data_IF_522972965568
#
_entry.id   IF_522972965568
#
_cell.length_a   1.000
_cell.length_b   1.000
_cell.length_c   1.000
_cell.angle_alpha   90.00
_cell.angle_beta   90.00
_cell.angle_gamma   90.00
#
_symmetry.space_group_name_H-M   'P 1'
#
loop_
_entity.id
_entity.type
_entity.pdbx_description
1 polymer ?
#
# COMPACT_ATOMS: atom_id res chain seq x y z
N UNK A 1 -43.09 13.43 2.11
CA UNK A 1 -43.82 14.77 2.14
C UNK A 1 -43.37 15.76 3.62
N UNK A 2 -42.58 16.74 2.62
CA UNK A 2 -42.32 17.89 3.80
C UNK A 2 -43.23 18.53 4.31
N UNK A 3 -44.08 18.54 5.58
CA UNK A 3 -45.31 19.29 6.28
C UNK A 3 -45.25 20.62 5.45
N UNK A 4 -46.25 21.41 5.30
CA UNK A 4 -45.82 23.07 5.75
C UNK A 4 -45.15 23.56 5.95
N UNK A 5 -45.68 23.19 7.36
CA UNK A 5 -44.74 23.93 8.91
C UNK A 5 -43.71 23.74 8.84
N UNK A 6 -42.37 23.10 8.09
CA UNK A 6 -41.23 22.59 7.93
C UNK A 6 -40.61 23.53 6.56
N UNK A 7 -41.73 24.01 5.36
CA UNK A 7 -41.32 24.37 4.51
C UNK A 7 -40.92 25.65 4.80
N UNK A 8 -42.12 26.79 5.74
CA UNK A 8 -42.62 27.90 6.44
C UNK A 8 -41.11 28.19 7.44
N UNK A 9 -40.65 26.73 8.15
CA UNK A 9 -39.58 26.98 9.05
C UNK A 9 -38.78 27.44 8.34
N UNK A 10 -38.03 26.89 7.41
CA UNK A 10 -36.80 26.89 6.22
C UNK A 10 -36.53 28.30 5.31
N UNK A 11 -38.23 28.62 4.86
CA UNK A 11 -38.74 30.07 4.47
C UNK A 11 -37.56 31.34 5.36
N UNK A 12 -38.14 30.95 6.58
CA UNK A 12 -38.02 32.51 7.78
C UNK A 12 -36.59 32.48 8.04
N UNK A 13 -36.04 30.57 8.35
CA UNK A 13 -34.23 30.97 8.55
C UNK A 13 -33.82 31.35 7.63
N UNK A 14 -34.08 31.35 6.17
CA UNK A 14 -33.47 32.09 5.10
C UNK A 14 -33.48 33.32 5.10
N UNK A 15 -34.61 33.60 5.18
CA UNK A 15 -34.77 35.39 5.06
C UNK A 15 -34.09 35.89 6.56
N UNK A 16 -34.40 35.08 7.83
CA UNK A 16 -33.31 35.99 8.51
C UNK A 16 -32.23 36.27 8.78
N UNK A 17 -31.74 34.89 7.52
CA UNK A 17 -29.86 35.32 7.12
C UNK A 17 -29.62 35.24 6.23
N UNK A 18 -30.61 35.92 5.27
CA UNK A 18 -30.05 36.89 4.51
C UNK A 18 -29.22 38.27 4.48
N UNK A 19 -28.27 38.13 4.29
CA UNK A 19 -27.12 39.65 4.44
C UNK A 19 -27.20 39.61 6.07
N UNK A 20 -26.85 38.31 6.54
CA UNK A 20 -26.28 38.40 7.67
C UNK A 20 -24.53 38.40 8.01
N UNK A 21 -24.04 38.65 8.32
CA UNK A 21 -22.92 38.48 8.35
C UNK A 21 -22.72 38.07 10.31
N UNK A 22 -22.29 35.96 10.02
CA UNK A 22 -22.28 35.91 10.97
C UNK A 22 -21.03 35.36 11.66
N UNK A 23 -20.50 35.94 12.80
CA UNK A 23 -19.06 35.88 12.91
C UNK A 23 -18.56 34.32 13.97
N UNK A 24 -19.47 34.15 14.49
CA UNK A 24 -19.30 32.30 14.64
C UNK A 24 -21.10 31.79 14.67
N UNK A 25 -21.25 30.82 14.05
CA UNK A 25 -21.92 29.79 14.05
C UNK A 25 -22.16 28.73 14.75
N UNK A 26 -22.41 28.17 15.87
CA UNK A 26 -22.67 26.79 17.03
C UNK A 26 -23.61 26.20 16.15
N UNK A 27 -23.30 25.20 15.43
CA UNK A 27 -24.36 24.40 15.21
C UNK A 27 -24.22 22.67 15.76
N UNK A 28 -25.27 22.54 16.75
CA UNK A 28 -25.37 20.93 17.32
C UNK A 28 -25.19 19.51 16.17
N UNK A 29 -25.92 19.81 15.03
CA UNK A 29 -26.02 19.43 14.00
C UNK A 29 -26.43 19.55 12.48
N UNK A 30 -25.17 19.45 11.68
CA UNK A 30 -26.03 19.71 9.94
C UNK A 30 -26.13 18.71 9.77
N UNK A 31 -27.37 18.58 8.82
CA UNK A 31 -27.29 17.64 7.79
C UNK A 31 -27.71 18.07 6.12
N UNK A 32 -26.60 18.22 5.74
CA UNK A 32 -27.35 18.30 4.09
C UNK A 32 -28.14 17.30 3.54
N UNK A 33 -29.02 18.14 2.72
CA UNK A 33 -30.05 17.20 1.96
C UNK A 33 -29.55 17.49 0.36
N UNK A 34 -28.28 18.10 0.04
CA UNK A 34 -27.79 18.02 -1.19
C UNK A 34 -26.87 17.10 -0.90
N UNK A 35 -25.64 16.75 -2.36
CA UNK A 35 -24.86 15.67 -1.94
C UNK A 35 -23.23 16.28 -1.59
N UNK A 36 -23.01 17.92 -1.54
CA UNK A 36 -21.34 18.01 -1.28
C UNK A 36 -21.79 19.68 -0.24
N UNK A 37 -21.42 19.66 0.88
CA UNK A 37 -20.83 20.81 1.77
C UNK A 37 -19.29 21.18 1.27
N UNK A 38 -18.87 22.49 1.12
CA UNK A 38 -17.56 23.01 0.83
C UNK A 38 -17.12 23.75 2.00
N UNK A 39 -16.26 23.53 2.82
CA UNK A 39 -15.68 23.72 4.13
C UNK A 39 -14.02 24.74 3.31
N UNK A 40 -14.02 25.83 4.19
CA UNK A 40 -12.86 26.24 4.20
C UNK A 40 -11.64 25.80 5.24
N UNK A 41 -12.24 25.16 6.51
CA UNK A 41 -11.59 25.13 7.32
C UNK A 41 -12.10 24.00 8.78
N UNK A 42 -11.83 23.14 9.14
CA UNK A 42 -12.35 22.30 9.70
C UNK A 42 -11.72 22.21 11.04
N UNK A 43 -12.38 22.38 12.27
CA UNK A 43 -11.52 22.51 13.36
C UNK A 43 -12.06 21.44 14.25
N UNK A 44 -11.09 20.27 14.68
CA UNK A 44 -11.70 19.09 15.13
C UNK A 44 -11.10 18.98 16.79
N UNK A 45 -11.91 18.33 17.81
CA UNK A 45 -11.54 18.09 19.10
C UNK A 45 -10.33 17.90 19.11
N UNK A 46 -9.14 18.01 20.26
CA UNK A 46 -8.01 16.77 20.28
C UNK A 46 -8.16 15.65 21.24
N UNK A 47 -8.32 14.91 20.49
CA UNK A 47 -8.52 13.26 21.83
C UNK A 47 -7.23 12.76 21.67
N UNK A 48 -7.20 12.19 22.71
CA UNK A 48 -6.37 10.85 23.23
C UNK A 48 -6.53 10.12 22.92
N UNK A 49 -7.98 9.36 23.09
CA UNK A 49 -8.17 7.84 23.13
C UNK A 49 -9.37 8.22 21.50
N UNK A 50 -9.60 6.95 20.95
CA UNK A 50 -10.38 7.01 19.73
C UNK A 50 -11.41 6.71 20.59
N UNK A 51 -12.61 7.60 19.86
CA UNK A 51 -14.08 7.70 20.35
C UNK A 51 -14.81 6.11 19.76
N UNK A 52 -16.21 6.04 20.14
CA UNK A 52 -17.14 4.70 19.78
C UNK A 52 -17.05 5.30 18.30
N UNK A 53 -16.68 4.12 17.75
CA UNK A 53 -16.41 3.67 16.14
C UNK A 53 -17.97 3.64 15.55
N UNK A 54 -18.59 4.73 14.70
CA UNK A 54 -19.68 4.76 13.68
C UNK A 54 -19.44 5.01 12.37
N UNK A 55 -19.58 4.45 11.28
CA UNK A 55 -19.09 4.71 10.31
C UNK A 55 -19.41 6.53 9.95
N UNK A 56 -18.40 6.50 8.82
CA UNK A 56 -18.17 7.73 8.08
C UNK A 56 -17.64 9.05 9.22
N UNK A 57 -17.35 8.48 10.76
CA UNK A 57 -16.82 9.25 11.95
C UNK A 57 -15.73 9.98 11.95
N UNK A 58 -15.12 11.06 11.80
CA UNK A 58 -13.71 11.81 11.28
C UNK A 58 -13.55 12.58 12.96
N UNK A 59 -12.32 11.91 13.40
CA UNK A 59 -11.64 12.51 14.29
C UNK A 59 -9.70 13.03 14.14
N UNK A 60 -9.57 14.19 15.13
CA UNK A 60 -7.79 14.20 15.30
C UNK A 60 -7.31 13.23 16.89
N UNK A 61 -6.36 12.32 16.47
CA UNK A 61 -5.83 12.29 17.55
C UNK A 61 -4.60 12.95 18.38
N UNK A 62 -4.60 13.84 18.64
CA UNK A 62 -3.42 14.86 18.97
C UNK A 62 -2.01 14.08 19.36
N UNK A 63 -2.30 12.79 20.44
CA UNK A 63 -1.49 12.29 21.42
C UNK A 63 -0.89 11.60 19.99
N UNK A 64 -1.15 11.16 18.80
CA UNK A 64 -0.31 10.97 17.20
C UNK A 64 -0.28 11.63 16.28
N UNK A 65 -0.84 13.04 16.21
CA UNK A 65 -0.61 14.48 15.67
C UNK A 65 -1.16 13.64 14.18
N UNK A 66 -2.06 13.15 14.41
CA UNK A 66 -3.11 12.61 13.47
C UNK A 66 -4.42 12.33 13.39
N UNK A 67 -5.19 12.96 11.36
CA UNK A 67 -6.25 12.64 11.34
C UNK A 67 -7.00 11.38 11.50
N UNK A 68 -8.09 10.68 11.96
CA UNK A 68 -8.38 9.37 11.50
C UNK A 68 -9.82 9.40 11.38
N UNK A 69 -10.26 8.43 10.71
CA UNK A 69 -11.71 7.83 10.44
C UNK A 69 -12.15 6.66 10.63
N UNK A 70 -12.95 6.51 10.27
CA UNK A 70 -13.81 4.71 10.77
C UNK A 70 -14.73 4.11 9.74
N UNK A 71 -15.08 3.24 9.25
CA UNK A 71 -16.08 2.41 8.26
C UNK A 71 -17.12 2.06 9.09
N UNK A 72 -16.66 1.72 11.14
CA UNK A 72 -17.76 1.08 12.33
C UNK A 72 -17.18 0.06 12.56
N UNK A 73 -15.75 -0.19 11.66
CA UNK A 73 -15.22 -1.85 12.60
C UNK A 73 -13.71 -1.11 12.95
N UNK A 74 -12.55 -0.61 12.21
CA UNK A 74 -11.64 0.02 12.92
C UNK A 74 -11.15 1.62 12.48
N UNK A 75 -10.68 2.15 13.60
CA UNK A 75 -9.97 3.52 13.19
C UNK A 75 -8.57 3.37 12.13
N UNK A 76 -8.75 4.43 11.57
CA UNK A 76 -8.05 4.58 10.09
C UNK A 76 -7.57 5.77 10.37
N UNK A 77 -6.22 5.91 10.10
CA UNK A 77 -5.36 7.35 9.53
C UNK A 77 -6.18 7.83 8.21
N UNK A 78 -6.66 9.06 8.13
CA UNK A 78 -6.90 10.09 7.09
C UNK A 78 -5.96 10.23 6.82
N UNK A 79 -4.81 10.31 7.03
CA UNK A 79 -3.62 11.04 6.33
C UNK A 79 -2.97 9.02 5.65
N UNK A 80 -3.13 8.22 5.89
CA UNK A 80 -2.96 6.90 5.08
C UNK A 80 -3.03 7.08 3.69
N UNK A 81 -4.16 8.30 3.01
CA UNK A 81 -3.95 8.36 2.00
C UNK A 81 -3.04 9.76 0.92
N UNK A 82 -2.88 10.40 1.75
CA UNK A 82 -1.42 11.31 1.96
C UNK A 82 -0.19 10.70 2.35
N UNK A 83 -0.19 9.93 3.34
CA UNK A 83 1.54 8.95 3.67
C UNK A 83 1.70 8.95 2.25
N UNK A 84 0.99 8.60 1.42
CA UNK A 84 1.31 7.24 0.17
C UNK A 84 2.15 8.61 -0.73
N UNK A 85 2.85 9.44 0.24
CA UNK A 85 3.98 10.47 -0.72
C UNK A 85 4.31 11.06 -1.50
N UNK A 86 5.63 11.08 -2.38
CA UNK A 86 5.50 11.95 -3.88
C UNK A 86 5.67 10.36 -4.45
N UNK A 87 4.74 10.01 -5.23
CA UNK A 87 3.96 8.97 -5.76
C UNK A 87 4.93 8.18 -6.79
N UNK A 88 5.56 6.93 -6.72
CA UNK A 88 5.61 6.32 -7.96
C UNK A 88 4.19 5.30 -7.81
N UNK A 89 3.62 5.58 -8.54
CA UNK A 89 2.14 4.86 -8.84
C UNK A 89 1.93 4.36 -10.58
N UNK A 90 2.30 2.77 -10.57
CA UNK A 90 2.31 2.66 -12.39
C UNK A 90 1.23 1.63 -11.59
N UNK A 91 0.08 2.35 -12.50
CA UNK A 91 -1.21 1.51 -13.16
C UNK A 91 -0.89 1.43 -14.93
N UNK A 92 -0.03 2.83 -14.86
CA UNK A 92 0.18 2.31 -16.74
C UNK A 92 1.36 2.03 -16.70
N UNK A 93 1.82 0.91 -17.06
CA UNK A 93 3.05 0.12 -17.20
C UNK A 93 3.97 1.02 -18.39
N UNK A 94 5.29 1.78 -18.82
CA UNK A 94 5.84 2.13 -19.82
C UNK A 94 6.84 1.16 -20.31
N UNK A 95 6.97 -0.24 -21.42
CA UNK A 95 8.00 -0.15 -21.86
C UNK A 95 9.55 0.33 -21.95
N UNK A 96 10.41 -0.68 -20.95
CA UNK A 96 11.86 0.36 -21.23
C UNK A 96 12.17 1.27 -19.79
N UNK A 97 11.00 1.49 -19.19
CA UNK A 97 11.05 2.16 -17.84
C UNK A 97 11.75 1.70 -17.06
N UNK A 98 11.96 0.00 -16.94
CA UNK A 98 12.21 -1.08 -16.05
C UNK A 98 13.97 -1.88 -16.37
N UNK A 99 14.50 -2.05 -15.50
CA UNK A 99 15.32 -3.40 -15.68
C UNK A 99 14.66 -4.65 -15.86
N UNK A 100 15.20 -5.08 -16.48
CA UNK A 100 14.69 -6.67 -16.50
C UNK A 100 15.33 -7.65 -16.86
N UNK A 101 15.65 -8.96 -16.24
CA UNK A 101 16.36 -10.10 -16.21
C UNK A 101 15.80 -11.17 -16.31
N UNK A 102 16.03 -11.85 -17.33
CA UNK A 102 15.25 -13.17 -17.55
C UNK A 102 16.39 -14.42 -17.59
N UNK A 103 16.20 -15.78 -16.51
CA UNK A 103 16.70 -17.30 -17.20
C UNK A 103 16.38 -18.03 -17.36
N UNK A 104 16.88 -19.30 -18.39
CA UNK A 104 16.16 -20.15 -18.66
C UNK A 104 14.93 -20.22 -19.86
N UNK A 105 13.57 -20.43 -19.92
CA UNK A 105 12.60 -19.66 -20.59
C UNK A 105 11.75 -18.49 -20.19
N UNK A 106 12.23 -18.02 -19.08
CA UNK A 106 11.52 -17.03 -18.65
C UNK A 106 11.02 -15.73 -19.46
N UNK A 107 10.10 -14.95 -19.26
CA UNK A 107 9.94 -13.87 -19.74
C UNK A 107 9.37 -12.72 -18.67
N UNK A 108 9.35 -11.11 -19.31
CA UNK A 108 8.89 -10.14 -18.74
C UNK A 108 8.06 -9.99 -19.83
N UNK A 109 6.58 -9.45 -19.75
CA UNK A 109 5.74 -9.05 -20.78
C UNK A 109 5.81 -7.57 -19.90
N UNK A 110 5.21 -6.12 -20.98
CA UNK A 110 4.16 -5.14 -20.59
C UNK A 110 3.51 -5.28 -21.58
N UNK A 111 2.13 -5.34 -21.71
CA UNK A 111 1.33 -5.45 -22.65
C UNK A 111 0.82 -4.15 -22.96
N UNK A 112 0.46 -4.22 -24.38
CA UNK A 112 0.61 -2.75 -25.28
C UNK A 112 -0.34 -1.83 -24.60
N UNK A 113 -1.62 -2.33 -23.71
CA UNK A 113 -2.42 -1.49 -23.12
C UNK A 113 -1.55 -1.04 -21.81
N UNK A 114 -0.59 -1.03 -21.74
CA UNK A 114 0.18 -0.93 -20.34
C UNK A 114 -0.98 -1.57 -19.23
N UNK A 115 -1.72 -2.09 -19.00
CA UNK A 115 -2.47 -2.25 -17.76
C UNK A 115 -1.59 -3.15 -17.22
N UNK A 116 -0.55 -4.01 -16.92
CA UNK A 116 -0.13 -4.76 -15.98
C UNK A 116 1.52 -4.92 -16.29
N UNK A 117 2.17 -5.75 -15.66
CA UNK A 117 3.30 -6.71 -16.10
C UNK A 117 3.25 -8.17 -15.90
N UNK A 118 3.46 -8.96 -16.60
CA UNK A 118 3.37 -10.62 -16.45
C UNK A 118 4.92 -10.81 -16.49
N UNK A 119 5.04 -11.39 -15.21
CA UNK A 119 6.22 -12.28 -14.66
C UNK A 119 6.03 -13.60 -14.95
N UNK A 120 6.50 -14.47 -16.37
CA UNK A 120 6.53 -15.74 -16.43
C UNK A 120 7.91 -16.49 -16.18
N UNK A 121 7.67 -17.81 -16.14
CA UNK A 121 9.01 -18.49 -16.06
C UNK A 121 9.07 -19.77 -17.07
N UNK A 122 8.13 -19.91 -17.70
CA UNK A 122 8.24 -21.27 -18.68
C UNK A 122 8.43 -22.43 -18.15
N UNK A 123 8.32 -23.33 -18.87
CA UNK A 123 8.42 -24.67 -18.56
C UNK A 123 9.70 -25.35 -18.08
N UNK A 124 10.82 -24.18 -18.76
CA UNK A 124 12.17 -25.27 -18.20
C UNK A 124 12.32 -24.56 -16.55
N UNK A 125 12.43 -25.83 -15.78
CA UNK A 125 13.22 -25.81 -14.21
C UNK A 125 14.07 -24.41 -14.01
N UNK A 126 13.90 -24.23 -12.79
CA UNK A 126 14.90 -23.31 -12.72
C UNK A 126 15.00 -21.86 -13.45
N UNK A 127 13.79 -21.20 -13.60
CA UNK A 127 13.97 -20.23 -14.68
C UNK A 127 13.19 -19.26 -13.81
N UNK A 128 13.96 -18.16 -13.97
CA UNK A 128 13.73 -16.70 -12.96
C UNK A 128 13.11 -15.58 -14.13
N UNK A 129 11.96 -14.75 -13.73
CA UNK A 129 11.73 -13.53 -14.39
C UNK A 129 12.24 -12.66 -13.46
N UNK A 130 12.49 -11.27 -13.66
CA UNK A 130 12.72 -10.47 -12.44
C UNK A 130 12.26 -9.18 -13.39
N UNK A 131 11.79 -7.91 -13.03
CA UNK A 131 11.47 -6.66 -13.06
C UNK A 131 12.40 -5.91 -11.61
N UNK A 132 12.39 -5.17 -12.01
CA UNK A 132 13.13 -3.77 -11.03
C UNK A 132 12.57 -2.54 -11.59
N UNK A 133 12.65 -1.45 -10.97
CA UNK A 133 12.69 0.27 -10.81
C UNK A 133 13.65 0.29 -9.55
N UNK A 134 14.42 1.79 -10.36
CA UNK A 134 15.35 2.20 -9.26
C UNK A 134 14.34 3.98 -9.31
N UNK A 135 14.94 4.84 -8.39
CA UNK A 135 14.67 5.78 -8.34
C UNK A 135 15.72 6.91 -8.64
N UNK A 136 17.09 6.28 -9.14
CA UNK A 136 18.21 6.92 -9.25
C UNK A 136 18.01 8.10 -9.90
N UNK A 137 18.54 9.22 -9.97
CA UNK A 137 18.31 10.58 -10.68
C UNK A 137 17.46 11.48 -10.13
N UNK A 138 16.89 10.78 -8.77
CA UNK A 138 15.67 11.59 -8.05
C UNK A 138 17.15 12.09 -6.98
N UNK A 139 16.56 13.57 -6.43
CA UNK A 139 17.38 13.80 -5.29
C UNK A 139 17.41 13.05 -4.15
N UNK A 140 18.39 12.12 -3.45
CA UNK A 140 18.12 11.60 -2.37
C UNK A 140 16.96 10.41 -2.04
N UNK A 141 16.86 9.66 -2.90
CA UNK A 141 15.44 8.91 -2.34
C UNK A 141 15.89 7.43 -1.80
N UNK A 142 16.81 7.67 -1.53
CA UNK A 142 17.83 6.43 -0.83
C UNK A 142 17.93 5.74 0.49
N UNK A 143 17.50 6.93 1.40
CA UNK A 143 17.21 6.42 2.93
C UNK A 143 16.28 5.88 3.58
N UNK A 144 16.59 4.93 4.16
CA UNK A 144 15.36 4.69 5.07
C UNK A 144 14.57 5.12 6.37
N UNK A 145 15.21 6.22 6.37
CA UNK A 145 14.93 7.32 7.64
C UNK A 145 13.89 7.89 7.78
N UNK A 146 13.18 7.94 6.56
CA UNK A 146 11.25 8.49 6.36
C UNK A 146 10.23 7.21 6.55
N UNK A 147 9.53 7.43 6.95
CA UNK A 147 8.30 6.38 6.83
C UNK A 147 7.87 6.03 5.27
N UNK A 148 7.87 4.58 4.71
CA UNK A 148 7.62 4.28 3.50
C UNK A 148 6.60 3.37 3.31
N UNK A 149 5.99 3.28 2.52
CA UNK A 149 4.29 2.86 2.02
C UNK A 149 4.68 1.75 0.71
N UNK A 150 4.00 0.54 0.34
CA UNK A 150 4.26 0.17 -0.73
C UNK A 150 2.82 -0.70 -0.51
N UNK A 151 2.24 -0.95 -1.54
CA UNK A 151 1.34 -1.47 -2.18
C UNK A 151 0.73 -1.72 -3.36
N UNK A 152 0.55 -3.44 -3.47
CA UNK A 152 0.45 -4.52 -4.70
C UNK A 152 -0.59 -5.19 -4.90
N UNK A 153 -1.04 -4.55 -6.08
CA UNK A 153 -2.12 -5.55 -6.30
C UNK A 153 -1.93 -6.37 -7.61
N UNK A 154 -2.19 -8.07 -7.17
CA UNK A 154 -1.49 -8.51 -8.46
C UNK A 154 -2.23 -9.68 -8.28
N UNK A 155 -2.27 -10.65 -9.31
CA UNK A 155 -2.87 -12.12 -9.81
C UNK A 155 -1.61 -13.57 -9.73
N UNK A 156 -1.80 -14.44 -8.79
CA UNK A 156 -1.11 -15.64 -9.45
C UNK A 156 -1.38 -16.99 -10.27
N UNK A 157 -0.73 -16.94 -11.51
CA UNK A 157 -1.11 -18.40 -12.18
C UNK A 157 -1.00 -19.37 -11.64
N UNK A 158 -0.25 -20.05 -10.01
CA UNK A 158 0.14 -21.03 -9.80
C UNK A 158 0.49 -20.76 -8.15
N UNK A 159 0.33 -21.86 -7.65
CA UNK A 159 0.82 -21.88 -5.89
C UNK A 159 1.05 -22.99 -5.02
N UNK A 160 2.08 -23.67 -6.60
CA UNK A 160 2.91 -24.87 -5.77
C UNK A 160 4.58 -24.60 -7.08
N UNK A 161 5.54 -24.53 -6.59
CA UNK A 161 6.85 -24.54 -6.61
C UNK A 161 7.32 -23.51 -7.39
N UNK A 162 7.08 -22.59 -6.74
CA UNK A 162 7.58 -21.38 -7.00
C UNK A 162 8.35 -20.66 -6.06
N UNK A 163 8.61 -19.64 -6.60
CA UNK A 163 9.77 -18.23 -4.97
C UNK A 163 9.14 -17.05 -5.39
N UNK A 164 8.71 -16.54 -4.64
CA UNK A 164 8.32 -14.91 -5.51
C UNK A 164 8.97 -13.65 -4.86
N UNK A 165 9.29 -12.65 -5.40
CA UNK A 165 9.77 -11.87 -4.39
C UNK A 165 8.79 -10.60 -4.33
N UNK A 166 8.60 -9.31 -4.04
CA UNK A 166 7.84 -8.21 -4.04
C UNK A 166 7.89 -7.50 -3.22
N UNK A 167 9.10 -6.62 -3.31
CA UNK A 167 9.94 -5.83 -2.26
C UNK A 167 10.11 -4.43 -2.91
N UNK A 168 10.41 -3.52 -2.21
CA UNK A 168 11.00 -2.27 -2.17
C UNK A 168 12.77 -2.78 -1.68
N UNK A 169 13.45 -2.29 -2.00
CA UNK A 169 14.98 -2.24 -1.90
C UNK A 169 15.86 -3.66 -2.71
N UNK A 170 16.92 -4.45 -2.04
CA UNK A 170 17.19 -5.48 -2.94
C UNK A 170 16.81 -6.59 -2.58
N UNK A 171 17.76 -7.49 -3.64
CA UNK A 171 17.41 -9.12 -3.70
C UNK A 171 18.50 -9.52 -3.61
N UNK A 172 19.15 -10.46 -3.03
CA UNK A 172 20.24 -11.30 -3.15
C UNK A 172 20.48 -12.35 -4.16
N UNK A 173 19.73 -13.32 -3.44
CA UNK A 173 19.11 -14.29 -4.66
C UNK A 173 17.32 -14.69 -4.49
N UNK A 174 17.37 -14.38 -5.72
CA UNK A 174 16.06 -15.00 -6.50
C UNK A 174 15.54 -16.41 -6.03
N UNK A 175 16.11 -17.37 -6.08
CA UNK A 175 16.12 -18.99 -5.84
C UNK A 175 15.87 -19.18 -4.23
N UNK A 176 16.49 -18.47 -3.43
CA UNK A 176 16.38 -18.56 -2.15
C UNK A 176 15.68 -18.10 -1.26
N UNK A 177 14.78 -18.81 0.04
CA UNK A 177 14.57 -18.35 1.32
C UNK A 177 15.19 -16.84 1.63
N UNK A 178 16.42 -16.87 2.11
CA UNK A 178 17.47 -16.34 2.72
C UNK A 178 17.76 -15.39 1.97
N UNK A 179 17.83 -13.86 2.57
CA UNK A 179 17.69 -12.42 1.46
C UNK A 179 18.54 -11.16 2.07
N UNK A 180 19.14 -10.91 2.26
CA UNK A 180 20.10 -10.05 3.08
C UNK A 180 19.92 -8.81 2.84
N UNK A 181 19.86 -8.56 1.76
CA UNK A 181 19.94 -6.71 0.85
C UNK A 181 18.64 -6.49 1.74
N UNK A 182 18.77 -5.09 2.28
CA UNK A 182 18.07 -4.54 2.98
C UNK A 182 16.93 -3.98 2.17
N UNK A 183 15.82 -4.52 2.51
CA UNK A 183 14.51 -4.33 1.79
C UNK A 183 13.34 -4.29 3.03
N UNK A 184 11.73 -3.95 2.18
CA UNK A 184 10.87 -4.81 2.68
C UNK A 184 9.83 -5.35 1.96
N UNK A 185 8.97 -5.69 2.26
CA UNK A 185 7.99 -6.34 1.46
C UNK A 185 7.31 -7.76 1.18
N UNK A 186 7.12 -8.21 0.57
CA UNK A 186 6.25 -9.82 0.41
C UNK A 186 7.19 -11.12 -0.03
N UNK A 187 7.36 -12.11 0.47
CA UNK A 187 7.95 -13.46 0.28
C UNK A 187 6.34 -13.98 -0.05
N UNK A 188 6.98 -15.32 -1.24
CA UNK A 188 6.44 -16.44 -1.78
C UNK A 188 7.16 -17.55 -1.65
N UNK A 189 6.61 -18.66 -0.75
CA UNK A 189 7.42 -19.91 -1.10
C UNK A 189 6.19 -20.91 -1.01
N UNK A 190 5.96 -21.61 -2.57
CA UNK A 190 4.96 -22.38 -2.66
C UNK A 190 3.64 -21.68 -2.60
N UNK A 191 2.80 -22.38 -1.38
CA UNK A 191 1.94 -21.24 -1.89
C UNK A 191 1.25 -20.33 -0.23
N UNK A 192 2.71 -20.40 0.62
CA UNK A 192 2.54 -19.41 1.70
C UNK A 192 3.45 -17.84 1.46
N UNK A 193 2.57 -17.27 1.53
CA UNK A 193 2.95 -15.73 1.06
C UNK A 193 2.86 -14.96 3.28
N UNK A 194 4.40 -14.72 2.94
CA UNK A 194 4.99 -13.79 4.18
C UNK A 194 5.15 -12.37 4.17
N UNK A 195 4.89 -11.56 5.31
CA UNK A 195 5.60 -10.28 5.11
C UNK A 195 7.41 -10.13 5.58
N UNK A 196 8.55 -9.64 4.82
CA UNK A 196 9.36 -10.02 4.64
C UNK A 196 10.36 -8.53 5.07
N UNK A 197 11.42 -8.66 5.59
CA UNK A 197 12.23 -7.31 5.93
C UNK A 197 14.01 -7.97 5.91
N UNK A 198 14.63 -6.89 5.78
CA UNK A 198 16.10 -7.26 6.07
C UNK A 198 16.89 -6.22 5.93
N UNK A 199 17.64 -6.07 6.68
CA UNK A 199 18.31 -5.10 7.52
C UNK A 199 19.66 -4.80 6.58
N UNK A 200 20.36 -6.05 5.81
CA UNK A 200 21.42 -6.01 5.03
C UNK A 200 22.81 -6.45 5.17
N UNK A 201 22.36 -7.46 6.50
CA UNK A 201 23.47 -8.54 6.83
C UNK A 201 22.11 -10.00 7.57
N UNK A 202 21.13 -9.52 7.84
CA UNK A 202 19.96 -10.66 8.47
C UNK A 202 18.59 -10.43 8.06
N UNK A 203 17.80 -11.53 7.52
CA UNK A 203 16.30 -11.34 7.17
C UNK A 203 14.77 -12.14 8.28
N UNK A 204 14.27 -11.34 8.05
CA UNK A 204 13.10 -11.68 9.06
C UNK A 204 11.30 -11.71 8.19
N UNK A 205 11.14 -12.74 8.64
CA UNK A 205 9.87 -13.34 7.85
C UNK A 205 8.43 -12.80 9.31
N UNK A 206 7.66 -12.39 8.65
CA UNK A 206 6.32 -13.02 9.86
C UNK A 206 4.87 -13.41 9.52
N UNK A 207 3.94 -13.85 9.70
CA UNK A 207 2.68 -14.64 9.50
C UNK A 207 2.77 -15.30 8.46
N UNK A 208 1.79 -15.86 8.06
CA UNK A 208 1.78 -16.79 6.46
C UNK A 208 0.22 -16.62 6.73
N UNK A 209 -0.36 -16.56 5.34
CA UNK A 209 -1.76 -16.83 4.35
C UNK A 209 -1.22 -17.54 3.28
N UNK A 210 -2.23 -18.62 3.27
CA UNK A 210 -2.10 -19.38 1.73
C UNK A 210 -2.92 -18.40 1.11
N UNK A 211 -2.11 -18.31 -0.34
CA UNK A 211 -2.59 -18.16 -1.99
C UNK A 211 -2.81 -19.36 -2.29
N UNK A 212 -4.03 -19.30 -3.25
CA UNK A 212 -4.89 -20.08 -4.00
C UNK A 212 -4.48 -19.80 -5.28
N UNK A 213 -3.80 -20.71 -6.51
CA UNK A 213 -3.34 -20.82 -7.75
C UNK A 213 -5.02 -19.91 -8.38
N UNK A 214 -4.91 -18.70 -9.44
CA UNK A 214 -5.73 -17.78 -10.19
C UNK A 214 -6.25 -16.63 -8.89
N UNK A 215 -5.28 -16.84 -7.87
CA UNK A 215 -6.46 -16.10 -6.99
C UNK A 215 -5.46 -14.11 -6.81
N UNK A 216 -6.32 -13.65 -6.27
CA UNK A 216 -5.94 -11.95 -6.86
C UNK A 216 -6.12 -11.62 -5.32
N UNK A 217 -4.80 -10.76 -4.83
CA UNK A 217 -4.67 -10.36 -3.66
C UNK A 217 -4.18 -8.51 -3.62
N UNK A 218 -4.58 -7.87 -2.64
CA UNK A 218 -4.08 -6.78 -2.47
C UNK A 218 -3.09 -6.64 -0.94
N UNK A 219 -2.04 -6.38 -1.52
CA UNK A 219 -0.76 -6.39 -0.66
C UNK A 219 -0.77 -5.09 -0.18
N UNK A 220 -0.19 -4.88 0.91
CA UNK A 220 -0.28 -3.38 1.61
C UNK A 220 1.09 -3.79 2.81
N UNK A 221 1.93 -2.70 2.83
CA UNK A 221 3.00 -2.79 3.75
C UNK A 221 3.44 -0.92 4.43
N UNK A 222 3.77 -1.50 5.60
CA UNK A 222 3.56 0.31 5.89
C UNK A 222 5.27 0.79 6.64
N UNK A 223 6.11 0.94 6.25
CA UNK A 223 7.47 1.14 7.28
C UNK A 223 7.84 2.37 8.04
N UNK A 224 7.70 2.04 9.43
CA UNK A 224 8.02 2.76 10.13
C UNK A 224 10.09 2.66 10.51
N UNK A 225 10.69 3.90 10.27
CA UNK A 225 11.99 3.89 10.28
C UNK A 225 12.36 3.60 11.68
N UNK A 226 13.11 2.67 12.13
CA UNK A 226 13.61 2.45 13.18
C UNK A 226 12.71 1.91 14.26
N UNK A 227 11.38 1.55 13.74
CA UNK A 227 10.05 0.94 14.67
C UNK A 227 9.73 -0.64 14.24
N UNK A 228 9.26 -0.18 13.12
CA UNK A 228 8.57 -1.58 12.47
C UNK A 228 8.09 -1.42 11.26
N UNK A 229 7.46 -2.60 11.08
CA UNK A 229 6.56 -3.13 9.72
C UNK A 229 5.61 -3.35 9.55
N UNK A 230 4.27 -2.77 9.33
CA UNK A 230 3.40 -3.87 9.68
C UNK A 230 3.06 -4.38 8.18
N UNK A 231 2.18 -5.19 7.85
CA UNK A 231 1.99 -6.08 6.50
C UNK A 231 0.65 -6.65 6.36
N UNK A 232 0.04 -6.41 5.50
CA UNK A 232 -1.33 -6.77 5.35
C UNK A 232 -1.84 -7.60 4.12
N UNK A 233 -2.68 -8.54 3.73
CA UNK A 233 -3.19 -9.07 3.10
C UNK A 233 -4.80 -8.79 3.07
N UNK A 234 -5.41 -8.17 1.63
CA UNK A 234 -6.77 -7.75 1.47
C UNK A 234 -7.43 -7.02 2.72
N UNK A 235 -6.51 -5.75 3.24
CA UNK A 235 -6.81 -5.24 4.19
C UNK A 235 -6.56 -5.78 5.76
N UNK A 236 -6.41 -7.39 5.57
CA UNK A 236 -6.18 -7.84 7.04
C UNK A 236 -4.88 -8.07 7.75
N UNK A 237 -4.65 -7.40 8.91
CA UNK A 237 -3.37 -7.59 9.59
C UNK A 237 -2.89 -8.95 9.26
N UNK A 238 -1.31 -8.91 8.47
CA UNK A 238 -1.09 -10.27 8.32
C UNK A 238 0.43 -10.83 9.20
N UNK A 239 0.83 -9.15 9.60
CA UNK A 239 1.60 -9.79 10.84
C UNK A 239 2.65 -8.17 11.35
N UNK A 240 3.59 -8.43 12.05
CA UNK A 240 4.16 -6.87 11.83
C UNK A 240 5.60 -7.25 12.49
N UNK A 241 7.00 -6.68 12.23
CA UNK A 241 8.67 -7.24 12.04
C UNK A 241 8.66 -5.73 13.16
N UNK A 242 9.84 -5.95 13.90
CA UNK A 242 10.58 -4.63 14.61
C UNK A 242 12.05 -5.21 14.67
N UNK A 243 11.91 -6.12 14.15
CA UNK A 243 13.89 -6.49 14.18
C UNK A 243 14.33 -6.77 12.64
N UNK A 244 15.40 -6.83 12.20
CA UNK A 244 15.31 -6.86 11.18
C UNK A 244 15.51 -5.82 10.01
N UNK A 245 15.11 -4.60 10.64
CA UNK A 245 14.78 -3.10 9.73
C UNK A 245 15.89 -3.11 9.16
N UNK A 246 15.74 -2.42 7.76
CA UNK A 246 16.80 -1.92 7.10
C UNK A 246 16.94 0.08 8.09
N UNK A 247 18.46 -0.18 8.10
CA UNK A 247 18.94 0.84 8.84
C UNK A 247 19.04 2.36 8.01
N UNK A 248 18.97 3.52 8.22
CA UNK A 248 18.91 4.86 7.64
C UNK A 248 19.55 4.54 6.35
N UNK A 249 20.96 4.56 6.13
CA UNK A 249 21.74 4.79 5.98
C UNK A 249 22.09 3.49 5.03
N UNK A 250 21.22 2.39 5.01
CA UNK A 250 21.56 1.18 4.06
C UNK A 250 21.41 1.54 2.68
N UNK A 251 21.95 0.90 1.97
CA UNK A 251 21.54 0.73 0.19
C UNK A 251 20.79 0.30 0.29
N UNK A 252 20.37 0.67 -1.57
CA UNK A 252 19.29 -0.39 -2.37
C UNK A 252 17.63 0.49 -1.34
N UNK A 253 17.69 1.85 -0.94
CA UNK A 253 16.64 2.55 -0.47
C UNK A 253 15.81 3.44 -2.06
N UNK A 254 16.94 3.24 -2.61
CA UNK A 254 16.27 4.18 -3.89
C UNK A 254 15.75 2.92 -5.40
N UNK A 255 15.70 1.91 -4.75
CA UNK A 255 15.01 0.59 -5.76
C UNK A 255 13.45 0.37 -4.95
N UNK A 256 12.48 1.27 -5.98
CA UNK A 256 10.83 1.35 -5.54
C UNK A 256 9.99 0.24 -6.18
N UNK A 257 10.70 -0.81 -6.42
CA UNK A 257 10.30 -2.13 -7.11
C UNK A 257 11.44 -3.15 -7.14
N UNK A 258 11.00 -4.03 -6.86
CA UNK A 258 11.60 -5.18 -7.22
C UNK A 258 11.22 -6.71 -6.99
N UNK A 259 10.53 -7.04 -8.17
CA UNK A 259 9.54 -8.04 -7.92
C UNK A 259 10.48 -9.22 -8.50
N UNK A 260 10.08 -10.11 -8.61
CA UNK A 260 10.83 -12.13 -9.09
C UNK A 260 9.91 -12.89 -8.98
N UNK A 261 9.92 -13.94 -9.77
CA UNK A 261 9.44 -15.12 -9.90
C UNK A 261 10.67 -16.42 -10.96
N UNK A 262 10.38 -17.67 -9.78
CA UNK A 262 11.00 -18.02 -9.86
C UNK A 262 10.89 -19.87 -9.82
N UNK A 263 10.74 -20.78 -10.56
CA UNK A 263 9.96 -22.07 -10.83
C UNK A 263 11.01 -22.74 -9.98
N UNK A 264 10.76 -23.79 -9.63
CA UNK A 264 11.70 -25.15 -8.83
C UNK A 264 11.32 -26.08 -9.69
N UNK A 265 10.08 -26.20 -10.49
CA UNK A 265 9.84 -27.31 -11.36
C UNK A 265 9.73 -27.07 -12.68
N UNK A 266 9.89 -28.17 -13.54
CA UNK A 266 9.68 -27.63 -15.07
C UNK A 266 8.14 -27.61 -15.44
N UNK A 267 7.60 -26.48 -14.89
CA UNK A 267 6.15 -25.91 -15.41
C UNK A 267 6.31 -24.45 -15.37
N UNK A 268 5.26 -23.92 -15.99
CA UNK A 268 5.07 -22.55 -15.98
C UNK A 268 4.17 -21.89 -14.75
N UNK A 269 5.03 -20.70 -14.27
CA UNK A 269 4.91 -20.07 -12.94
C UNK A 269 4.57 -18.72 -13.47
N UNK A 270 3.26 -18.06 -13.07
CA UNK A 270 3.51 -16.45 -13.61
C UNK A 270 2.60 -15.99 -12.35
N UNK A 271 3.03 -14.24 -12.68
CA UNK A 271 2.34 -13.41 -12.04
C UNK A 271 1.70 -12.01 -12.69
N UNK A 272 1.18 -11.32 -12.46
CA UNK A 272 0.58 -10.28 -13.51
C UNK A 272 0.47 -9.57 -11.99
N UNK A 273 1.27 -8.22 -12.54
CA UNK A 273 0.86 -7.25 -11.35
C UNK A 273 0.45 -6.03 -12.14
N UNK A 274 -0.62 -5.69 -11.38
CA UNK A 274 -2.03 -4.29 -12.11
C UNK A 274 -1.24 -3.47 -11.43
N UNK A 275 -1.22 -2.76 -10.20
CA UNK A 275 -0.52 -2.05 -9.73
C UNK A 275 0.27 -2.00 -8.32
N UNK A 276 1.40 -1.67 -8.91
CA UNK A 276 2.53 -1.00 -7.87
C UNK A 276 2.41 0.50 -7.36
N UNK A 277 2.49 0.43 -5.58
CA UNK A 277 2.77 2.01 -5.36
C UNK A 277 3.25 2.32 -4.35
N UNK A 278 4.54 2.71 -4.06
CA UNK A 278 5.32 3.07 -3.60
C UNK A 278 5.45 4.23 -2.92
N UNK A 279 5.71 4.81 -2.28
CA UNK A 279 6.10 6.02 -1.24
C UNK A 279 6.90 6.47 -0.18
#
# INVERSE_FOLDING_TARGET
MMGLLARLKRRIVNWLLRDVVIDELKVRRIRDVGNTGYFNSIVLDALTSDPSLVAGKVWYRSDLGELRFTDGVIPRPILDLARRGPWWFCNHWIDGAFYKEVTGSASVSVPSDGMLVILSTGTTAFSRATIQKDAYGLGNPGSWDAPRYLGIYLWFGSDTGQIIWLVTGGVSDYAGVENTKPHFGFFVYDNKLYGSVSDGTSNAMTGYTTISALGRYLLEAFFYPGDRVEFYVNRSLLGTLTTCLPPPDATYGSILMNASIYNREAANKWIDIFVWACG
#
